data_IF_851369011420
#
_entry.id   IF_851369011420
#
_cell.length_a   1.000
_cell.length_b   1.000
_cell.length_c   1.000
_cell.angle_alpha   90.00
_cell.angle_beta   90.00
_cell.angle_gamma   90.00
#
_symmetry.space_group_name_H-M   'P 1'
#
loop_
_entity.id
_entity.type
_entity.pdbx_description
1 polymer ?
#
# COMPACT_ATOMS: atom_id res chain seq x y z
N UNK A 1 11.01 -6.80 -8.73
CA UNK A 1 9.94 -5.70 -9.65
C UNK A 1 10.58 -4.90 -10.57
N UNK A 2 11.68 -3.81 -10.01
CA UNK A 2 12.17 -2.73 -10.99
C UNK A 2 13.22 -2.98 -11.92
N UNK A 3 13.62 -4.79 -11.94
CA UNK A 3 14.57 -5.01 -13.15
C UNK A 3 13.33 -5.17 -14.24
N UNK A 4 12.44 -5.51 -14.14
CA UNK A 4 11.15 -5.99 -15.31
C UNK A 4 10.68 -4.74 -15.41
N UNK A 5 10.23 -3.58 -14.99
CA UNK A 5 9.72 -2.96 -15.19
C UNK A 5 10.40 -1.73 -16.19
N UNK A 6 11.65 -1.56 -15.58
CA UNK A 6 12.82 -0.50 -16.50
C UNK A 6 13.03 -1.45 -17.31
N UNK A 7 13.50 -2.76 -17.65
CA UNK A 7 13.76 -3.64 -18.83
C UNK A 7 12.46 -3.26 -20.15
N UNK A 8 11.07 -3.26 -19.63
CA UNK A 8 10.01 -3.28 -20.61
C UNK A 8 9.36 -2.40 -19.66
N UNK A 9 9.08 -1.18 -19.79
CA UNK A 9 7.99 -0.28 -19.20
C UNK A 9 6.74 -0.26 -19.64
N UNK A 10 5.71 -0.80 -19.34
CA UNK A 10 4.23 -1.55 -20.03
C UNK A 10 3.39 -0.63 -18.91
N UNK A 11 2.01 -0.47 -19.22
CA UNK A 11 1.10 -0.15 -18.31
C UNK A 11 0.99 -1.65 -17.52
N UNK A 12 0.61 -1.07 -16.16
CA UNK A 12 0.28 -2.36 -15.48
C UNK A 12 1.28 -3.62 -15.28
N UNK A 13 3.05 -3.52 -15.23
CA UNK A 13 3.36 -3.85 -15.46
C UNK A 13 3.56 -5.72 -14.81
N UNK A 14 3.59 -5.32 -13.44
CA UNK A 14 3.25 -6.97 -12.79
C UNK A 14 2.44 -7.77 -13.18
N UNK A 15 1.29 -7.39 -13.60
CA UNK A 15 0.27 -8.39 -13.64
C UNK A 15 0.53 -8.84 -14.72
N UNK A 16 0.91 -7.90 -16.04
CA UNK A 16 0.99 -8.47 -17.13
C UNK A 16 2.17 -9.12 -17.76
N UNK A 17 3.64 -9.09 -16.41
CA UNK A 17 4.78 -9.64 -16.43
C UNK A 17 4.54 -11.47 -16.26
N UNK A 18 2.81 -10.91 -15.12
CA UNK A 18 2.77 -12.31 -14.35
C UNK A 18 2.54 -13.38 -15.74
N UNK A 19 1.43 -12.89 -16.82
CA UNK A 19 0.97 -13.41 -17.85
C UNK A 19 1.66 -13.71 -18.87
N UNK A 20 2.81 -12.66 -19.20
CA UNK A 20 4.15 -12.71 -20.20
C UNK A 20 5.21 -14.26 -19.87
N UNK A 21 5.47 -14.06 -18.51
CA UNK A 21 6.82 -14.79 -18.24
C UNK A 21 6.62 -16.19 -17.56
N UNK A 22 4.76 -16.49 -16.82
CA UNK A 22 4.56 -17.16 -16.42
C UNK A 22 3.33 -18.88 -16.97
N UNK A 23 2.16 -18.20 -16.68
CA UNK A 23 1.46 -18.49 -17.30
C UNK A 23 0.02 -17.68 -17.64
N UNK A 24 -0.72 -17.09 -18.58
CA UNK A 24 -1.80 -16.10 -18.38
C UNK A 24 -2.94 -16.61 -17.57
N UNK A 25 -2.72 -17.63 -16.88
CA UNK A 25 -3.99 -18.21 -15.74
C UNK A 25 -3.18 -17.03 -14.65
N UNK A 26 -1.66 -17.56 -14.46
CA UNK A 26 -1.54 -16.50 -13.21
C UNK A 26 -1.42 -15.48 -13.23
N UNK A 27 -1.18 -14.39 -14.84
CA UNK A 27 -1.45 -13.13 -14.85
C UNK A 27 -2.97 -12.67 -14.22
N UNK A 28 -4.13 -13.65 -14.74
CA UNK A 28 -5.09 -13.35 -14.37
C UNK A 28 -5.37 -13.45 -13.05
N UNK A 29 -5.12 -14.44 -12.01
CA UNK A 29 -5.23 -14.58 -10.51
C UNK A 29 -4.65 -13.46 -9.84
N UNK A 30 -3.28 -13.19 -10.55
CA UNK A 30 -2.53 -11.58 -9.81
C UNK A 30 -3.04 -10.76 -9.91
N UNK A 31 -3.83 -10.35 -11.47
CA UNK A 31 -4.45 -9.26 -11.59
C UNK A 31 -6.29 -8.82 -11.09
N UNK A 32 -6.38 -9.93 -10.74
CA UNK A 32 -7.84 -10.19 -9.58
C UNK A 32 -7.46 -10.00 -8.47
N UNK A 33 -6.57 -10.78 -7.85
CA UNK A 33 -5.79 -10.58 -6.12
C UNK A 33 -5.28 -8.96 -6.38
N UNK A 34 -4.58 -8.60 -6.73
CA UNK A 34 -4.50 -6.85 -7.07
C UNK A 34 -5.76 -6.02 -6.75
N UNK A 35 -6.78 -5.99 -8.24
CA UNK A 35 -7.82 -5.48 -8.17
C UNK A 35 -8.73 -5.57 -6.74
N UNK A 36 -8.54 -6.59 -5.94
CA UNK A 36 -9.67 -6.60 -4.39
C UNK A 36 -8.30 -6.08 -3.30
N UNK A 37 -7.52 -6.67 -2.94
CA UNK A 37 -6.30 -5.53 -3.16
C UNK A 37 -6.65 -3.79 -2.39
N UNK A 38 -6.87 -3.52 -4.00
CA UNK A 38 -7.01 -2.07 -4.02
C UNK A 38 -8.24 -1.50 -3.48
N UNK A 39 -9.11 -2.08 -4.54
CA UNK A 39 -10.64 -2.22 -3.78
C UNK A 39 -11.05 -2.08 -2.19
N UNK A 40 -10.30 -3.06 -1.62
CA UNK A 40 -10.35 -3.36 -0.33
C UNK A 40 -9.70 -2.12 0.57
N UNK A 41 -8.76 -1.22 0.03
CA UNK A 41 -8.16 -0.62 0.62
C UNK A 41 -8.97 0.91 0.78
N UNK A 42 -9.91 0.70 -0.20
CA UNK A 42 -10.73 2.53 -0.59
C UNK A 42 -12.04 2.52 0.86
N UNK A 43 -12.60 1.48 1.08
CA UNK A 43 -13.36 1.02 2.49
C UNK A 43 -12.40 0.79 3.99
N UNK A 44 -11.47 0.65 3.55
CA UNK A 44 -10.39 1.08 5.15
C UNK A 44 -10.07 2.97 5.27
N UNK A 45 -10.15 3.24 3.91
CA UNK A 45 -9.80 4.76 3.66
C UNK A 45 -10.73 5.51 4.32
N UNK A 46 -11.94 4.95 3.99
CA UNK A 46 -13.61 5.77 4.25
C UNK A 46 -13.51 5.74 5.82
N UNK A 47 -13.04 4.41 6.27
CA UNK A 47 -13.47 4.03 7.35
C UNK A 47 -12.57 4.81 8.64
N UNK A 48 -11.18 4.85 8.24
CA UNK A 48 -10.18 6.18 8.84
C UNK A 48 -10.67 7.44 8.69
N UNK A 49 -11.19 8.17 7.64
CA UNK A 49 -11.89 9.20 7.59
C UNK A 49 -12.91 9.34 8.66
N UNK A 50 -13.56 8.51 8.67
CA UNK A 50 -14.68 8.87 9.77
C UNK A 50 -14.29 8.56 11.22
N UNK A 51 -13.38 7.59 11.45
CA UNK A 51 -12.75 7.80 12.44
C UNK A 51 -12.06 8.96 13.23
N UNK A 52 -11.35 10.45 12.08
CA UNK A 52 -10.53 11.04 12.34
C UNK A 52 -11.66 12.37 12.67
N UNK A 53 -12.75 12.19 11.73
CA UNK A 53 -13.58 13.30 11.52
C UNK A 53 -14.42 13.46 12.94
N UNK A 54 -14.48 12.57 13.51
CA UNK A 54 -15.09 12.14 15.40
C UNK A 54 -14.48 12.65 15.77
N UNK A 55 -12.81 13.60 15.63
CA UNK A 55 -12.23 14.12 16.78
C UNK A 55 -12.96 15.13 16.71
N UNK A 56 -13.49 16.42 15.63
CA UNK A 56 -13.98 17.36 15.84
C UNK A 56 -15.25 17.52 16.51
N UNK A 57 -15.89 16.61 15.85
CA UNK A 57 -17.44 16.31 15.97
C UNK A 57 -18.20 15.20 15.83
N UNK A 58 -19.55 14.95 17.21
CA UNK A 58 -20.16 13.60 16.56
C UNK A 58 -21.52 14.22 16.22
N UNK A 59 -21.78 15.08 15.99
CA UNK A 59 -23.08 15.95 15.24
C UNK A 59 -23.15 14.75 14.00
N UNK A 60 -22.31 14.75 12.88
CA UNK A 60 -22.73 13.99 11.84
C UNK A 60 -22.44 12.18 11.75
N UNK A 61 -23.66 11.72 11.94
CA UNK A 61 -23.65 10.43 12.20
C UNK A 61 -22.10 9.65 11.06
N UNK A 62 -21.61 8.69 11.82
CA UNK A 62 -21.30 7.80 10.71
C UNK A 62 -20.72 7.80 8.82
N UNK A 63 -22.29 7.52 8.98
CA UNK A 63 -23.15 6.94 7.77
C UNK A 63 -23.28 8.35 6.52
N UNK A 64 -23.04 9.37 7.29
CA UNK A 64 -23.45 10.97 6.27
C UNK A 64 -21.91 10.98 5.90
N UNK A 65 -20.67 10.51 7.21
CA UNK A 65 -19.28 11.08 6.70
C UNK A 65 -19.01 10.49 5.58
N UNK A 66 -19.27 9.01 5.66
CA UNK A 66 -18.93 7.70 4.87
C UNK A 66 -19.92 8.24 3.39
N UNK A 67 -21.32 8.68 3.32
CA UNK A 67 -21.70 8.99 2.07
C UNK A 67 -21.16 10.14 1.18
N UNK A 68 -20.49 11.20 2.43
CA UNK A 68 -20.06 12.28 1.60
C UNK A 68 -18.45 11.97 0.87
N UNK A 69 -17.76 11.22 1.98
CA UNK A 69 -16.69 10.93 1.09
C UNK A 69 -16.79 10.45 0.09
N UNK A 70 -17.72 9.28 -0.27
CA UNK A 70 -18.03 8.23 -1.37
C UNK A 70 -18.30 9.04 -2.55
N UNK A 71 -19.49 9.48 -1.80
CA UNK A 71 -19.76 11.18 -3.31
C UNK A 71 -18.42 11.64 -3.45
N UNK A 72 -17.24 12.13 -2.82
CA UNK A 72 -16.19 12.84 -3.11
C UNK A 72 -15.44 12.12 -4.33
N UNK A 73 -15.09 11.32 -3.54
CA UNK A 73 -14.45 10.05 -4.77
C UNK A 73 -14.89 10.27 -5.90
N UNK A 74 -16.41 9.43 -5.97
CA UNK A 74 -16.87 9.61 -7.24
C UNK A 74 -16.69 10.76 -8.20
N UNK A 75 -17.22 12.15 -7.45
CA UNK A 75 -16.80 13.04 -8.32
C UNK A 75 -15.79 13.56 -9.06
N UNK A 76 -14.37 13.49 -8.41
CA UNK A 76 -13.06 13.76 -8.19
C UNK A 76 -12.85 12.32 -9.75
N UNK A 77 -12.69 11.40 -9.56
CA UNK A 77 -12.58 10.33 -10.36
C UNK A 77 -13.20 10.55 -11.48
N UNK A 78 -14.72 10.51 -11.73
CA UNK A 78 -15.24 10.92 -13.22
C UNK A 78 -15.09 12.46 -13.81
N UNK A 79 -14.86 13.20 -13.41
CA UNK A 79 -15.08 14.93 -13.54
C UNK A 79 -13.62 15.63 -13.41
N UNK A 80 -12.43 15.03 -12.40
CA UNK A 80 -11.67 15.83 -11.99
C UNK A 80 -10.30 15.75 -12.44
N UNK A 81 -10.16 14.48 -12.92
CA UNK A 81 -8.67 13.60 -13.34
C UNK A 81 -7.70 14.48 -13.75
N UNK A 82 -8.15 15.36 -14.75
CA UNK A 82 -6.81 16.37 -15.35
C UNK A 82 -6.20 17.49 -14.42
N UNK A 83 -6.74 17.64 -12.87
CA UNK A 83 -6.23 18.31 -11.70
C UNK A 83 -5.81 17.42 -10.61
N UNK A 84 -6.16 15.95 -11.04
CA UNK A 84 -5.67 14.93 -9.62
C UNK A 84 -4.26 14.77 -9.86
N UNK A 85 -3.46 15.06 -11.07
CA UNK A 85 -1.76 14.83 -10.99
C UNK A 85 -1.19 15.96 -10.03
N UNK A 86 -1.52 17.09 -10.41
CA UNK A 86 -1.56 18.25 -9.59
C UNK A 86 -2.09 18.44 -8.29
N UNK A 87 -3.22 17.77 -8.13
CA UNK A 87 -3.92 17.97 -6.93
C UNK A 87 -2.84 17.32 -5.49
N UNK A 88 -2.69 15.95 -6.13
CA UNK A 88 -1.74 14.88 -5.37
C UNK A 88 -0.41 14.95 -5.16
N UNK A 89 0.60 16.03 -6.13
CA UNK A 89 1.99 16.86 -6.09
C UNK A 89 1.65 17.33 -4.67
N UNK A 90 0.77 18.40 -4.23
CA UNK A 90 0.83 18.92 -3.10
C UNK A 90 0.18 18.62 -1.99
N UNK A 91 -0.81 17.44 -2.06
CA UNK A 91 -1.00 16.79 -1.14
C UNK A 91 0.20 15.89 -0.91
N UNK A 92 0.83 15.10 -1.73
CA UNK A 92 2.32 14.30 -0.92
C UNK A 92 3.27 15.19 -0.59
N UNK A 93 3.37 16.66 -1.05
CA UNK A 93 4.38 17.31 -0.33
C UNK A 93 3.96 17.34 1.04
N UNK A 94 2.51 18.04 1.23
CA UNK A 94 2.08 18.17 2.53
C UNK A 94 2.28 17.04 3.29
N UNK A 95 1.83 15.82 3.09
CA UNK A 95 2.40 14.19 3.59
C UNK A 95 3.93 13.86 4.06
N UNK A 96 5.19 14.40 3.34
CA UNK A 96 6.20 14.43 3.69
C UNK A 96 6.69 15.75 4.72
N UNK A 97 5.98 16.53 4.56
CA UNK A 97 5.93 18.02 5.43
C UNK A 97 5.37 17.37 7.51
N UNK A 98 4.51 16.80 7.12
CA UNK A 98 3.62 16.15 8.40
C UNK A 98 4.59 15.04 9.02
N UNK A 99 5.59 14.47 7.91
CA UNK A 99 6.22 13.31 8.71
C UNK A 99 7.45 13.86 9.10
N UNK A 100 8.51 14.89 8.43
CA UNK A 100 8.94 15.40 9.32
C UNK A 100 8.90 16.22 10.26
N UNK A 101 7.90 16.83 10.27
CA UNK A 101 7.22 17.70 11.87
C UNK A 101 7.40 16.66 12.83
N UNK A 102 6.20 15.17 12.47
CA UNK A 102 6.19 14.98 13.60
C UNK A 102 7.91 14.03 14.26
N UNK A 103 8.98 13.93 13.42
CA UNK A 103 10.06 13.43 13.69
C UNK A 103 10.58 14.59 14.74
N UNK A 104 10.41 15.99 14.12
CA UNK A 104 11.16 16.86 14.69
C UNK A 104 10.41 17.74 15.96
N UNK A 105 9.01 17.43 15.93
CA UNK A 105 8.53 17.21 17.65
C UNK A 105 8.82 16.10 18.24
N UNK A 106 9.05 14.98 17.80
CA UNK A 106 9.59 13.76 19.15
C UNK A 106 10.86 14.27 19.40
N UNK A 107 11.80 14.86 18.23
CA UNK A 107 13.06 15.19 19.03
C UNK A 107 13.62 16.27 20.34
N UNK A 108 12.63 17.37 19.48
CA UNK A 108 12.49 18.67 20.76
C UNK A 108 11.64 18.17 22.19
N UNK A 109 10.67 17.48 22.05
CA UNK A 109 9.33 17.20 23.23
C UNK A 109 10.62 16.27 23.82
N UNK A 110 11.40 15.06 23.25
CA UNK A 110 12.38 13.74 24.40
C UNK A 110 13.62 14.92 25.05
N UNK A 111 13.72 16.33 23.96
CA UNK A 111 15.18 16.85 24.95
C UNK A 111 14.50 17.80 26.10
N UNK A 112 13.28 17.72 26.77
CA UNK A 112 12.72 18.58 27.40
C UNK A 112 11.89 19.80 26.71
N UNK A 113 11.92 20.09 25.11
CA UNK A 113 11.44 20.96 24.94
C UNK A 113 9.83 21.20 24.85
N UNK A 114 9.07 20.11 26.25
CA UNK A 114 8.24 20.58 26.55
C UNK A 114 7.09 21.39 27.41
N UNK A 115 5.94 21.65 27.17
CA UNK A 115 5.64 22.54 28.28
C UNK A 115 5.86 22.31 29.59
N UNK A 116 6.17 20.66 30.11
CA UNK A 116 6.32 20.05 31.18
C UNK A 116 7.88 20.26 31.99
N UNK A 117 8.47 20.64 30.47
CA UNK A 117 9.43 20.50 31.04
C UNK A 117 10.43 19.05 31.13
N UNK A 118 9.92 17.74 30.81
CA UNK A 118 10.14 16.61 31.50
C UNK A 118 11.45 16.05 30.24
N UNK A 119 12.65 15.75 30.44
CA UNK A 119 13.27 15.64 29.49
C UNK A 119 13.15 13.51 29.68
N UNK A 120 12.35 13.17 28.84
CA UNK A 120 11.90 11.71 29.36
C UNK A 120 13.14 10.81 28.18
N UNK A 121 13.27 11.27 26.97
CA UNK A 121 14.50 10.49 26.19
C UNK A 121 13.99 8.70 25.42
N UNK A 122 14.92 8.03 25.88
CA UNK A 122 13.79 6.72 25.75
C UNK A 122 13.59 5.60 27.03
N UNK A 123 12.66 6.55 27.38
CA UNK A 123 12.32 6.32 29.27
C UNK A 123 11.41 5.24 28.89
N UNK A 124 10.70 5.03 27.49
CA UNK A 124 9.14 3.91 27.73
C UNK A 124 9.73 2.74 27.04
N UNK A 125 11.02 2.68 26.31
CA UNK A 125 11.70 1.73 25.77
C UNK A 125 12.94 0.81 27.02
N UNK A 126 13.01 1.60 28.12
CA UNK A 126 13.28 1.06 29.61
C UNK A 126 12.10 0.34 30.21
N UNK A 127 11.27 1.09 30.64
CA UNK A 127 10.18 1.41 31.43
C UNK A 127 8.68 1.39 30.96
N UNK A 128 7.88 0.86 30.21
CA UNK A 128 7.56 -0.68 30.75
C UNK A 128 8.41 -1.71 29.65
N UNK A 129 9.41 -1.16 28.72
CA UNK A 129 10.54 -2.01 28.01
C UNK A 129 9.66 -2.11 26.37
N UNK A 130 10.17 -2.44 25.49
CA UNK A 130 10.39 -2.35 24.22
C UNK A 130 9.58 -3.85 23.51
N UNK A 131 9.66 -4.81 24.19
CA UNK A 131 8.61 -6.07 24.24
C UNK A 131 7.50 -6.40 25.43
N UNK A 132 6.65 -6.49 24.39
CA UNK A 132 5.35 -6.56 25.23
C UNK A 132 4.84 -8.10 24.90
N UNK A 133 4.31 -8.75 26.34
CA UNK A 133 3.61 -10.01 26.20
C UNK A 133 2.17 -9.95 25.22
N UNK A 134 1.91 -10.76 24.59
CA UNK A 134 0.81 -10.69 23.90
C UNK A 134 0.33 -12.12 23.74
N UNK A 135 -0.95 -12.62 23.93
CA UNK A 135 -1.70 -13.47 23.95
C UNK A 135 -1.39 -14.86 25.36
N UNK A 136 -0.41 -14.59 25.45
CA UNK A 136 0.67 -15.63 26.75
C UNK A 136 1.21 -14.82 27.65
N UNK A 137 1.67 -15.31 28.68
CA UNK A 137 2.84 -14.95 29.88
C UNK A 137 4.16 -15.64 29.02
N UNK A 138 5.16 -14.74 29.25
CA UNK A 138 6.52 -15.02 29.11
C UNK A 138 7.37 -14.93 27.34
N UNK A 139 8.23 -15.83 27.62
CA UNK A 139 8.97 -15.12 26.13
C UNK A 139 7.96 -15.73 25.17
N UNK A 140 7.24 -16.93 25.00
CA UNK A 140 6.44 -16.97 24.01
C UNK A 140 5.31 -16.07 23.80
N UNK A 141 4.80 -15.13 24.68
CA UNK A 141 4.15 -14.50 24.68
C UNK A 141 4.87 -12.86 24.13
N UNK A 142 6.17 -12.55 24.27
CA UNK A 142 6.57 -11.69 23.51
C UNK A 142 7.21 -12.24 22.42
N UNK A 143 7.21 -12.81 21.54
CA UNK A 143 7.40 -13.68 20.35
C UNK A 143 6.24 -13.27 19.68
N UNK A 144 5.26 -14.10 20.54
CA UNK A 144 3.77 -13.39 19.88
C UNK A 144 3.49 -12.12 19.39
N UNK A 145 4.09 -11.27 20.59
CA UNK A 145 3.79 -10.09 20.47
C UNK A 145 4.58 -9.23 19.32
N UNK A 146 5.85 -10.00 19.09
CA UNK A 146 6.74 -9.95 17.88
C UNK A 146 5.54 -10.14 15.83
N UNK A 147 5.37 -10.91 16.27
CA UNK A 147 4.36 -11.39 15.28
C UNK A 147 4.23 -11.13 14.87
N UNK A 148 2.71 -10.36 15.71
CA UNK A 148 1.56 -9.57 15.44
C UNK A 148 2.32 -8.19 14.77
N UNK A 149 3.06 -7.91 15.64
CA UNK A 149 3.90 -6.65 14.90
C UNK A 149 4.35 -6.88 13.55
N UNK A 150 5.14 -7.60 13.54
CA UNK A 150 5.38 -8.05 12.21
C UNK A 150 3.99 -8.22 10.97
N UNK A 151 3.18 -8.68 11.39
CA UNK A 151 1.64 -8.77 10.54
C UNK A 151 1.45 -8.01 10.16
N UNK A 152 1.49 -6.63 11.73
CA UNK A 152 0.98 -5.38 11.21
C UNK A 152 1.94 -4.48 10.23
N UNK A 153 3.47 -4.57 10.25
CA UNK A 153 3.98 -3.96 9.61
C UNK A 153 4.01 -4.72 8.42
N UNK A 154 3.86 -5.97 7.69
CA UNK A 154 3.52 -6.11 6.59
C UNK A 154 2.19 -5.82 6.03
N UNK A 155 1.20 -5.09 6.45
CA UNK A 155 0.53 -4.06 6.29
C UNK A 155 0.74 -3.14 5.20
N UNK A 156 1.34 -2.41 6.16
CA UNK A 156 1.88 -0.67 6.28
C UNK A 156 2.86 -1.12 5.00
N UNK A 157 3.75 -1.82 4.08
CA UNK A 157 4.80 -2.13 3.62
C UNK A 157 4.23 -2.37 2.37
N UNK A 158 3.22 -0.46 1.72
CA UNK A 158 3.11 -1.09 0.10
C UNK A 158 3.58 -0.18 -0.20
N UNK A 159 4.23 0.27 -1.88
CA UNK A 159 4.30 1.75 -2.54
C UNK A 159 5.28 1.31 -4.09
N UNK A 160 5.89 -0.07 -4.12
CA UNK A 160 6.64 -0.42 -5.34
C UNK A 160 5.44 -0.70 -6.49
N UNK A 161 4.50 -1.20 -6.84
CA UNK A 161 3.82 -2.01 -7.08
C UNK A 161 3.05 -0.87 -7.98
N UNK A 162 2.81 0.35 -6.98
CA UNK A 162 2.45 2.16 -7.75
C UNK A 162 3.10 2.44 -8.61
N UNK A 163 4.54 2.53 -8.23
CA UNK A 163 5.25 3.05 -9.06
C UNK A 163 5.70 2.27 -10.74
N UNK A 164 5.54 1.26 -10.49
CA UNK A 164 5.19 0.37 -11.09
C UNK A 164 3.68 0.44 -12.14
N UNK A 165 2.41 1.17 -11.81
CA UNK A 165 1.67 1.30 -12.42
C UNK A 165 2.10 2.53 -13.56
N UNK A 166 2.62 3.10 -12.59
CA UNK A 166 3.03 4.70 -13.45
C UNK A 166 3.86 4.43 -14.26
N UNK A 167 4.56 3.06 -14.63
CA UNK A 167 5.91 3.19 -15.60
C UNK A 167 5.17 3.35 -16.99
N UNK A 168 4.14 2.85 -17.25
CA UNK A 168 3.96 3.19 -19.14
C UNK A 168 3.41 4.44 -18.89
N UNK A 169 2.86 5.43 -18.33
CA UNK A 169 2.87 6.58 -18.16
C UNK A 169 4.29 7.41 -17.99
N UNK A 170 5.03 7.41 -17.39
CA UNK A 170 6.86 7.92 -17.12
C UNK A 170 7.07 8.24 -18.21
N UNK A 171 7.65 9.69 -18.44
CA UNK A 171 8.40 10.01 -19.54
C UNK A 171 9.70 9.50 -19.32
N UNK A 172 10.81 9.24 -20.81
CA UNK A 172 12.23 8.30 -20.52
C UNK A 172 12.32 7.55 -18.81
N UNK A 173 11.13 6.32 -19.08
CA UNK A 173 10.81 5.67 -17.99
C UNK A 173 12.06 4.73 -18.03
N UNK A 174 12.82 4.74 -18.86
CA UNK A 174 14.27 3.62 -18.33
C UNK A 174 15.90 4.58 -17.50
N UNK A 175 15.66 5.82 -17.30
CA UNK A 175 16.30 6.60 -16.60
C UNK A 175 15.68 7.25 -15.26
N UNK A 176 14.16 7.44 -15.16
CA UNK A 176 13.52 7.82 -14.06
C UNK A 176 13.19 6.59 -13.49
N UNK A 177 12.53 5.43 -13.75
CA UNK A 177 12.24 4.67 -12.71
C UNK A 177 13.20 3.79 -11.58
N UNK A 178 13.92 3.44 -12.70
CA UNK A 178 15.22 3.21 -11.25
C UNK A 178 15.33 4.45 -10.22
N UNK A 179 15.60 5.64 -10.38
CA UNK A 179 15.31 6.43 -8.80
C UNK A 179 14.26 6.15 -8.43
N UNK A 180 13.25 6.44 -8.74
CA UNK A 180 11.99 6.37 -8.52
C UNK A 180 11.82 5.06 -7.35
N UNK A 181 12.35 4.22 -8.03
CA UNK A 181 12.09 2.87 -7.27
C UNK A 181 12.95 3.20 -6.18
N UNK A 182 14.61 3.08 -6.32
CA UNK A 182 15.21 3.71 -4.92
C UNK A 182 14.57 4.91 -3.88
N UNK A 183 14.40 6.06 -4.55
CA UNK A 183 13.91 6.64 -3.47
C UNK A 183 12.69 6.93 -2.40
N UNK A 184 12.08 5.44 -2.80
CA UNK A 184 10.69 4.57 -2.39
C UNK A 184 11.28 3.76 -1.64
N UNK A 185 11.95 2.91 -1.63
CA UNK A 185 12.66 2.02 -0.63
C UNK A 185 13.49 3.14 0.38
N UNK A 186 14.50 3.83 0.11
CA UNK A 186 14.45 4.65 1.27
C UNK A 186 14.06 5.56 2.06
N UNK A 187 13.32 6.17 1.51
CA UNK A 187 11.86 6.97 1.76
C UNK A 187 10.97 6.45 2.98
N UNK A 188 10.63 5.01 2.09
CA UNK A 188 9.76 4.24 3.50
C UNK A 188 10.76 3.73 4.27
N UNK A 189 11.36 3.36 4.29
CA UNK A 189 12.25 2.62 5.29
C UNK A 189 12.55 3.33 6.42
N UNK A 190 13.06 4.87 5.35
CA UNK A 190 13.44 6.42 6.90
C UNK A 190 12.51 6.28 7.48
N UNK A 191 11.21 6.63 7.09
CA UNK A 191 10.09 7.61 7.78
C UNK A 191 9.27 6.31 8.63
N UNK A 192 9.27 4.63 7.85
CA UNK A 192 8.90 3.72 8.86
C UNK A 192 9.56 3.64 10.16
N UNK A 193 10.61 3.09 9.87
CA UNK A 193 11.76 2.82 10.86
C UNK A 193 11.82 4.20 12.01
N UNK A 194 12.20 5.33 11.59
CA UNK A 194 11.99 6.40 12.47
C UNK A 194 10.56 6.74 13.19
N UNK A 195 9.47 6.40 11.93
CA UNK A 195 8.08 7.02 12.44
C UNK A 195 7.90 6.01 13.81
N UNK A 196 8.16 4.66 13.65
CA UNK A 196 7.59 3.72 14.49
C UNK A 196 8.28 4.21 15.98
N UNK A 197 9.61 4.07 15.72
CA UNK A 197 10.77 4.57 16.81
C UNK A 197 10.68 5.89 17.62
N UNK A 198 9.79 6.95 17.19
CA UNK A 198 9.52 7.93 17.83
C UNK A 198 8.20 7.91 18.17
N UNK A 199 7.15 7.05 17.66
CA UNK A 199 5.90 7.01 18.35
C UNK A 199 6.31 5.99 20.27
N UNK A 200 7.02 5.01 19.82
CA UNK A 200 7.57 4.09 21.03
C UNK A 200 8.92 4.96 22.12
N UNK A 201 9.02 6.27 21.40
CA UNK A 201 9.40 7.35 22.36
C UNK A 201 8.46 8.41 22.83
N UNK A 202 7.38 8.40 22.34
CA UNK A 202 6.50 9.50 22.93
C UNK A 202 5.64 8.70 23.50
N UNK A 203 5.00 7.47 23.59
CA UNK A 203 4.20 7.08 24.48
C UNK A 203 4.80 5.42 24.66
N UNK A 204 4.34 5.07 26.16
CA UNK A 204 4.57 3.54 26.39
C UNK A 204 3.63 2.74 26.17
N UNK A 205 3.68 1.59 25.13
CA UNK A 205 2.97 0.51 24.70
C UNK A 205 2.12 0.14 25.62
N UNK A 206 1.51 0.58 27.10
CA UNK A 206 0.87 0.22 28.05
C UNK A 206 -0.17 1.36 28.63
N UNK A 207 0.08 2.08 27.94
CA UNK A 207 -0.93 3.46 28.24
C UNK A 207 -2.69 2.94 27.84
N UNK A 208 -3.47 2.95 29.22
CA UNK A 208 -4.86 3.13 29.48
C UNK A 208 -5.23 4.04 28.91
N UNK A 209 -4.93 5.36 28.38
CA UNK A 209 -5.73 5.74 27.88
C UNK A 209 -6.34 5.17 25.75
N UNK A 210 -4.64 4.97 25.29
CA UNK A 210 -4.22 4.29 24.00
C UNK A 210 -5.50 2.63 24.26
N UNK A 211 -4.91 1.76 25.07
CA UNK A 211 -6.05 0.46 25.23
C UNK A 211 -7.02 0.99 25.07
N UNK A 212 -7.72 2.00 26.11
CA UNK A 212 -9.50 1.87 26.36
C UNK A 212 -9.73 2.71 24.68
N UNK A 213 -9.44 3.25 24.25
CA UNK A 213 -9.53 3.84 23.10
C UNK A 213 -9.84 2.89 21.86
N UNK A 214 -9.11 1.55 21.67
CA UNK A 214 -8.70 0.90 21.07
C UNK A 214 -9.86 -0.22 21.27
N UNK A 215 -10.19 -0.72 22.53
CA UNK A 215 -11.73 -1.14 22.99
C UNK A 215 -12.68 -1.01 23.30
N UNK A 216 -12.86 0.66 23.36
CA UNK A 216 -14.24 0.69 23.66
C UNK A 216 -14.86 1.43 22.20
N UNK A 217 -13.62 1.64 21.23
CA UNK A 217 -14.15 2.53 19.97
C UNK A 217 -14.87 3.62 20.28
N UNK A 218 -13.82 4.26 21.07
CA UNK A 218 -14.50 5.90 21.29
C UNK A 218 -13.29 6.28 20.28
N UNK A 219 -14.72 7.56 19.61
CA UNK A 219 -14.38 8.54 18.74
C UNK A 219 -13.27 9.43 19.18
N UNK A 220 -12.49 9.90 17.77
CA UNK A 220 -11.69 11.13 18.16
C UNK A 220 -10.26 10.82 18.83
N UNK A 221 -9.09 11.38 18.35
CA UNK A 221 -7.62 11.54 18.92
C UNK A 221 -6.70 10.81 19.58
N UNK A 222 -7.54 9.60 20.38
CA UNK A 222 -7.73 8.44 21.26
C UNK A 222 -6.65 7.34 20.97
N UNK A 223 -6.72 7.45 19.31
CA UNK A 223 -6.28 6.29 18.40
C UNK A 223 -4.90 6.77 17.90
N UNK A 224 -4.51 7.83 18.04
CA UNK A 224 -2.97 8.48 17.30
C UNK A 224 -2.29 8.82 18.52
N UNK A 225 -0.63 7.93 18.73
CA UNK A 225 -0.30 8.12 19.84
C UNK A 225 0.64 9.14 19.89
N UNK A 226 0.71 10.16 18.44
CA UNK A 226 1.41 11.40 18.68
C UNK A 226 0.06 12.47 19.23
N UNK A 227 -0.77 12.05 18.61
CA UNK A 227 -2.39 13.30 19.37
C UNK A 227 -2.09 13.44 21.11
N UNK A 228 -2.22 11.49 21.22
CA UNK A 228 -2.15 11.21 22.60
C UNK A 228 -1.01 12.00 23.19
N UNK A 229 0.22 12.05 22.87
CA UNK A 229 0.99 12.64 23.69
C UNK A 229 1.53 13.89 23.70
N UNK A 230 0.53 14.73 22.26
CA UNK A 230 0.15 16.01 22.61
C UNK A 230 -0.59 16.70 23.57
N UNK A 231 -1.61 16.02 23.88
CA UNK A 231 -2.69 16.06 24.55
C UNK A 231 -1.81 16.08 26.11
N UNK A 232 -1.35 14.74 26.84
CA UNK A 232 -0.61 14.58 27.72
C UNK A 232 0.48 16.14 28.05
N UNK A 233 0.89 16.28 27.34
CA UNK A 233 1.88 17.63 27.16
C UNK A 233 1.14 18.90 27.62
N UNK A 234 -0.01 19.25 27.13
CA UNK A 234 -1.10 20.05 27.22
C UNK A 234 -1.60 21.42 26.00
N UNK A 235 -0.26 20.56 24.74
CA UNK A 235 -0.42 21.25 23.98
C UNK A 235 -1.47 21.25 22.92
N UNK A 236 -1.89 22.86 22.81
CA UNK A 236 -3.44 22.79 22.12
C UNK A 236 -3.92 22.77 20.48
N UNK A 237 -2.73 23.25 20.20
CA UNK A 237 -2.90 23.41 18.60
C UNK A 237 -2.59 22.60 17.57
N UNK A 238 -1.58 21.90 18.33
CA UNK A 238 -0.96 21.14 17.40
C UNK A 238 -1.56 19.82 16.94
N UNK A 239 -2.28 19.21 17.70
CA UNK A 239 -3.20 17.72 17.57
C UNK A 239 -4.52 18.20 16.54
N UNK A 240 -5.43 19.48 16.56
CA UNK A 240 -6.05 19.55 15.42
C UNK A 240 -5.30 20.20 14.29
N UNK A 241 -3.90 20.50 13.85
CA UNK A 241 -3.20 20.33 12.75
C UNK A 241 -2.93 18.85 12.36
N UNK A 242 -2.38 18.32 13.49
CA UNK A 242 -2.00 17.27 13.35
C UNK A 242 -3.20 16.04 12.35
N UNK A 243 -4.16 16.01 12.91
CA UNK A 243 -5.47 15.37 12.47
C UNK A 243 -5.98 15.75 11.17
N UNK A 244 -5.77 17.58 11.00
CA UNK A 244 -6.39 17.69 9.76
C UNK A 244 -5.26 17.15 8.76
N UNK A 245 -4.00 17.04 8.96
CA UNK A 245 -3.09 16.61 7.58
C UNK A 245 -3.38 15.11 7.26
N UNK A 246 -3.59 14.50 8.55
CA UNK A 246 -3.97 13.14 8.50
C UNK A 246 -4.83 12.32 7.91
N UNK A 247 -6.41 13.84 7.82
CA UNK A 247 -7.65 13.14 7.26
C UNK A 247 -7.23 13.73 6.04
N UNK A 248 -6.38 14.35 5.39
CA UNK A 248 -6.24 15.15 4.26
C UNK A 248 -5.45 14.00 3.35
N UNK A 249 -4.30 13.57 4.23
CA UNK A 249 -3.68 12.47 3.64
C UNK A 249 -4.71 10.77 3.32
N UNK A 250 -5.30 10.78 4.11
CA UNK A 250 -6.43 9.24 4.48
C UNK A 250 -7.26 9.37 2.92
N UNK A 251 -7.80 10.97 2.76
CA UNK A 251 -8.75 10.84 1.97
C UNK A 251 -8.16 11.04 0.54
N UNK A 252 -7.08 11.46 0.33
CA UNK A 252 -6.31 11.18 -0.63
C UNK A 252 -5.63 9.87 -1.33
N UNK A 253 -5.04 8.99 -0.24
CA UNK A 253 -4.94 7.77 -0.41
C UNK A 253 -6.23 6.84 -1.04
N UNK A 254 -7.39 7.27 -0.33
CA UNK A 254 -8.67 6.73 -0.35
C UNK A 254 -8.87 6.67 -2.42
N UNK A 255 -8.97 8.11 -2.47
CA UNK A 255 -8.83 8.53 -4.04
C UNK A 255 -7.76 8.17 -5.19
N UNK A 256 -6.76 7.47 -4.65
CA UNK A 256 -5.46 7.08 -5.19
C UNK A 256 -6.06 5.54 -5.58
N UNK A 257 -6.50 4.89 -4.77
CA UNK A 257 -6.99 3.63 -4.44
C UNK A 257 -7.97 3.57 -5.61
N UNK A 258 -9.35 3.94 -5.57
CA UNK A 258 -10.03 4.07 -6.61
C UNK A 258 -9.59 4.08 -7.84
N UNK A 259 -8.44 5.08 -7.69
CA UNK A 259 -7.90 5.47 -9.70
C UNK A 259 -7.59 3.95 -9.71
N UNK A 260 -6.46 3.53 -9.15
CA UNK A 260 -5.54 2.52 -9.38
C UNK A 260 -6.25 1.02 -9.23
N UNK A 261 -7.34 0.59 -8.23
CA UNK A 261 -8.74 -0.54 -8.57
C UNK A 261 -8.99 -0.19 -9.81
N UNK A 262 -10.12 1.00 -10.24
CA UNK A 262 -10.63 1.27 -11.38
C UNK A 262 -9.51 0.62 -13.02
N UNK A 263 -8.53 1.13 -13.28
CA UNK A 263 -7.41 1.02 -13.72
C UNK A 263 -7.25 -0.14 -13.84
N UNK A 264 -6.73 -1.02 -12.83
CA UNK A 264 -6.27 -2.45 -12.73
C UNK A 264 -7.37 -3.01 -13.18
N UNK A 265 -8.91 -3.18 -13.14
CA UNK A 265 -9.61 -3.75 -13.39
C UNK A 265 -9.85 -3.40 -15.05
N UNK A 266 -10.00 -2.03 -15.34
CA UNK A 266 -9.92 -1.75 -16.93
C UNK A 266 -8.74 -2.53 -17.74
N UNK A 267 -7.75 -2.78 -16.64
CA UNK A 267 -6.33 -3.10 -17.99
C UNK A 267 -6.96 -5.11 -17.98
N UNK A 268 -7.88 -5.57 -17.03
CA UNK A 268 -8.26 -6.80 -16.86
C UNK A 268 -9.18 -6.89 -18.19
N UNK A 269 -9.72 -5.98 -18.10
CA UNK A 269 -11.05 -5.70 -18.94
C UNK A 269 -10.27 -6.14 -20.70
N UNK A 270 -9.40 -5.55 -20.72
CA UNK A 270 -9.02 -4.56 -22.65
C UNK A 270 -7.83 -6.07 -22.77
N UNK A 271 -7.81 -6.60 -22.09
CA UNK A 271 -6.56 -8.27 -22.20
C UNK A 271 -7.91 -9.27 -22.23
N UNK A 272 -9.32 -8.87 -22.51
CA UNK A 272 -10.37 -9.88 -22.08
C UNK A 272 -10.73 -10.76 -21.19
N UNK A 273 -9.73 -10.76 -20.25
CA UNK A 273 -9.99 -11.38 -19.12
C UNK A 273 -10.69 -10.96 -17.98
N UNK A 274 -11.43 -9.87 -18.50
CA UNK A 274 -12.86 -9.56 -17.43
C UNK A 274 -13.81 -9.05 -18.82
N UNK A 275 -15.45 -8.96 -18.19
CA UNK A 275 -16.55 -8.79 -19.33
C UNK A 275 -15.78 -7.05 -19.86
N UNK A 276 -16.27 -7.29 -21.58
CA UNK A 276 -15.46 -6.02 -21.94
C UNK A 276 -16.35 -4.60 -22.10
N UNK A 277 -17.69 -4.73 -21.42
CA UNK A 277 -18.61 -3.43 -20.74
C UNK A 277 -17.99 -2.63 -19.87
N UNK A 278 -16.70 -3.68 -19.27
CA UNK A 278 -15.78 -3.12 -18.50
C UNK A 278 -14.70 -2.21 -18.84
N UNK A 279 -14.74 -2.11 -20.01
CA UNK A 279 -13.32 -1.69 -21.51
C UNK A 279 -14.23 -0.15 -21.72
N UNK A 280 -15.53 0.03 -21.77
CA UNK A 280 -16.35 1.10 -21.97
C UNK A 280 -15.88 2.48 -20.79
N UNK A 281 -15.21 3.84 -21.63
CA UNK A 281 -14.81 4.64 -20.79
C UNK A 281 -15.67 5.93 -21.21
N UNK A 282 -15.51 7.01 -20.83
CA UNK A 282 -16.20 7.83 -21.04
C UNK A 282 -15.57 8.90 -21.90
N UNK A 283 -16.09 10.00 -22.44
CA UNK A 283 -15.49 10.96 -23.28
C UNK A 283 -14.22 11.71 -22.75
N UNK A 284 -13.97 11.88 -21.27
CA UNK A 284 -12.71 11.88 -20.50
C UNK A 284 -11.47 10.61 -20.66
N UNK A 285 -11.88 9.47 -21.05
CA UNK A 285 -11.06 8.12 -20.83
C UNK A 285 -11.36 8.35 -19.81
N UNK A 286 -12.03 7.82 -19.08
CA UNK A 286 -12.13 7.27 -17.68
C UNK A 286 -13.13 6.51 -17.94
N UNK A 287 -12.80 5.05 -16.80
CA UNK A 287 -13.82 3.83 -17.13
C UNK A 287 -14.67 3.83 -16.28
N UNK A 288 -16.24 4.25 -16.44
CA UNK A 288 -16.99 4.67 -15.73
C UNK A 288 -17.39 3.81 -14.69
N UNK A 289 -17.52 2.22 -15.57
CA UNK A 289 -18.67 1.38 -15.11
C UNK A 289 -17.01 0.66 -14.04
N UNK A 290 -16.03 0.39 -13.77
CA UNK A 290 -15.08 0.58 -13.71
C UNK A 290 -14.92 1.17 -12.45
N UNK A 291 -15.09 2.54 -12.04
CA UNK A 291 -15.11 3.26 -10.81
C UNK A 291 -16.51 2.58 -10.41
N UNK A 292 -17.37 2.52 -11.14
CA UNK A 292 -18.84 2.45 -10.39
C UNK A 292 -18.55 1.07 -9.27
N UNK A 293 -18.22 0.05 -9.94
CA UNK A 293 -18.27 -1.44 -9.35
C UNK A 293 -17.37 -1.27 -7.91
N UNK A 294 -15.74 -0.25 -8.16
CA UNK A 294 -15.09 0.00 -7.52
C UNK A 294 -15.93 0.84 -5.74
N UNK A 295 -16.67 1.93 -6.04
CA UNK A 295 -17.52 2.22 -5.43
C UNK A 295 -18.45 1.40 -4.46
N UNK A 296 -19.12 0.75 -5.29
CA UNK A 296 -20.06 0.22 -4.76
C UNK A 296 -19.33 -1.38 -3.83
N UNK A 297 -18.32 -1.34 -3.85
CA UNK A 297 -17.22 -2.40 -2.98
C UNK A 297 -16.77 -1.55 -1.87
N UNK A 298 -17.03 0.23 -2.17
CA UNK A 298 -16.49 0.81 -0.70
C UNK A 298 -17.67 1.33 -0.06
N UNK A 299 -19.11 0.70 -0.69
CA UNK A 299 -20.15 0.64 0.71
C UNK A 299 -19.81 -0.20 1.51
N UNK A 300 -18.97 -1.39 1.24
CA UNK A 300 -19.20 -2.11 2.67
C UNK A 300 -18.20 -1.54 3.68
N UNK A 301 -17.71 -0.18 3.52
CA UNK A 301 -17.42 0.84 4.67
C UNK A 301 -18.77 1.08 5.48
N UNK A 302 -19.77 1.33 5.36
CA UNK A 302 -21.05 0.96 5.78
C UNK A 302 -20.88 -0.01 7.13
N UNK A 303 -20.56 -0.93 6.71
CA UNK A 303 -20.26 -2.39 7.61
C UNK A 303 -19.75 -1.46 9.36
N UNK A 304 -19.51 -0.19 9.33
CA UNK A 304 -18.91 0.28 10.67
C UNK A 304 -20.23 0.82 11.26
N UNK A 305 -21.10 1.07 10.68
CA UNK A 305 -22.27 1.77 10.91
C UNK A 305 -23.12 0.72 12.00
N UNK A 306 -23.03 -0.58 11.35
CA UNK A 306 -23.50 -1.84 12.67
C UNK A 306 -22.32 -2.10 13.69
N UNK A 307 -21.44 -2.21 13.20
CA UNK A 307 -19.74 -3.31 13.86
C UNK A 307 -19.13 -1.53 14.48
N UNK A 308 -18.39 -2.02 15.60
CA UNK A 308 -17.39 -1.10 15.39
C UNK A 308 -16.46 -0.54 14.77
N UNK A 309 -15.70 0.24 14.52
CA UNK A 309 -14.91 0.85 13.41
C UNK A 309 -13.88 -0.40 13.67
N UNK A 310 -13.22 0.03 14.41
CA UNK A 310 -12.16 -1.12 14.77
C UNK A 310 -11.89 -2.13 14.52
N UNK A 311 -12.93 -3.10 14.66
CA UNK A 311 -13.34 -4.00 13.84
C UNK A 311 -13.23 -4.15 12.65
N UNK A 312 -14.26 -3.58 12.50
CA UNK A 312 -14.29 -3.25 10.61
C UNK A 312 -12.70 -2.76 9.67
N UNK A 313 -12.17 -2.23 10.62
CA UNK A 313 -10.58 -1.79 10.11
C UNK A 313 -9.87 -3.45 10.09
N UNK A 314 -9.99 -3.76 11.38
CA UNK A 314 -9.07 -4.87 11.55
C UNK A 314 -9.37 -6.15 10.29
N UNK A 315 -10.58 -6.50 10.00
CA UNK A 315 -11.06 -7.26 8.69
C UNK A 315 -10.76 -6.91 7.42
N UNK A 316 -10.44 -5.02 6.94
CA UNK A 316 -10.20 -5.10 6.02
C UNK A 316 -8.41 -4.98 5.68
N UNK A 317 -7.91 -4.97 7.13
CA UNK A 317 -6.48 -4.89 7.49
C UNK A 317 -5.65 -6.04 6.92
N UNK A 318 -6.40 -7.39 7.79
CA UNK A 318 -6.22 -8.87 7.51
C UNK A 318 -6.23 -9.37 5.53
N UNK A 319 -7.83 -8.86 5.30
CA UNK A 319 -7.65 -9.05 3.46
C UNK A 319 -6.69 -8.44 2.91
N UNK A 320 -6.63 -7.13 3.17
CA UNK A 320 -5.76 -6.33 2.37
C UNK A 320 -4.28 -6.76 2.70
N UNK A 321 -4.00 -6.90 3.87
CA UNK A 321 -2.41 -7.56 4.03
C UNK A 321 -2.21 -9.13 3.69
N UNK A 322 -3.21 -10.01 3.50
CA UNK A 322 -3.00 -11.28 2.70
C UNK A 322 -2.99 -11.32 1.08
N UNK A 323 -3.60 -10.15 0.54
CA UNK A 323 -3.65 -9.88 -0.36
C UNK A 323 -2.19 -9.19 -0.79
N UNK A 324 -1.97 -8.46 -0.28
CA UNK A 324 -0.63 -7.82 -0.60
C UNK A 324 0.70 -8.98 -0.03
N UNK A 325 0.71 -9.68 0.13
CA UNK A 325 1.71 -10.61 0.45
C UNK A 325 1.74 -11.58 -0.32
N UNK A 326 0.64 -11.91 -1.11
CA UNK A 326 0.36 -12.76 -2.24
C UNK A 326 0.93 -12.26 -3.96
N UNK A 327 0.77 -10.61 -3.72
CA UNK A 327 1.23 -10.31 -4.83
C UNK A 327 2.83 -10.17 -4.67
N UNK A 328 3.51 -9.92 -3.60
CA UNK A 328 4.92 -9.77 -3.69
C UNK A 328 5.14 -11.50 -3.61
N UNK A 329 4.66 -12.03 -3.15
CA UNK A 329 4.94 -13.93 -3.95
C UNK A 329 4.69 -13.97 -5.36
N UNK A 330 3.89 -13.48 -5.91
CA UNK A 330 3.49 -13.48 -7.31
C UNK A 330 4.83 -13.17 -8.18
N UNK A 331 5.40 -11.45 -7.56
CA UNK A 331 6.02 -10.82 -8.32
C UNK A 331 7.29 -11.48 -8.30
N UNK A 332 7.64 -11.82 -7.27
CA UNK A 332 8.77 -12.69 -6.76
C UNK A 332 8.91 -14.05 -7.69
N UNK A 333 7.96 -14.83 -7.84
CA UNK A 333 8.28 -15.88 -8.60
C UNK A 333 7.98 -15.33 -9.85
N UNK A 334 7.22 -14.24 -10.77
CA UNK A 334 7.37 -13.74 -11.73
C UNK A 334 8.93 -13.70 -12.34
N UNK A 335 9.86 -13.04 -11.36
CA UNK A 335 10.97 -12.30 -11.05
C UNK A 335 11.73 -13.71 -11.50
N UNK A 336 11.68 -14.76 -10.32
CA UNK A 336 12.37 -15.78 -10.68
C UNK A 336 12.04 -16.55 -12.24
N UNK A 337 11.02 -16.91 -12.95
CA UNK A 337 10.62 -16.76 -14.26
C UNK A 337 11.30 -15.60 -14.98
N UNK A 338 11.62 -14.85 -15.00
CA UNK A 338 12.48 -13.87 -15.82
C UNK A 338 13.60 -14.08 -15.80
N UNK A 339 14.38 -13.95 -14.88
CA UNK A 339 15.72 -14.47 -14.89
C UNK A 339 15.80 -15.88 -15.58
N UNK A 340 15.13 -16.76 -15.42
CA UNK A 340 15.54 -18.21 -16.02
C UNK A 340 15.30 -18.03 -17.41
N UNK A 341 14.66 -17.51 -17.63
CA UNK A 341 14.35 -16.71 -19.32
C UNK A 341 15.38 -15.91 -20.24
N UNK A 342 16.01 -15.42 -19.18
CA UNK A 342 17.04 -14.32 -19.49
C UNK A 342 18.55 -15.40 -19.69
N UNK A 343 18.89 -16.45 -18.69
CA UNK A 343 19.27 -17.02 -18.63
C UNK A 343 19.55 -18.43 -20.39
N UNK A 344 18.49 -19.08 -19.76
CA UNK A 344 18.24 -19.70 -20.80
C UNK A 344 17.74 -18.92 -22.12
N UNK A 345 18.02 -17.94 -22.85
CA UNK A 345 18.12 -17.16 -24.09
C UNK A 345 19.45 -16.14 -23.84
N UNK A 346 20.23 -16.51 -23.13
CA UNK A 346 21.49 -15.67 -23.33
C UNK A 346 21.74 -14.34 -23.03
N UNK A 347 20.83 -13.42 -22.42
CA UNK A 347 20.51 -12.10 -22.50
C UNK A 347 21.15 -12.32 -21.05
N UNK A 348 22.48 -10.98 -21.07
CA UNK A 348 23.19 -10.89 -20.16
C UNK A 348 22.53 -9.94 -19.27
N UNK A 349 22.63 -9.92 -17.90
CA UNK A 349 22.13 -9.40 -16.83
C UNK A 349 22.82 -7.95 -16.80
N UNK A 350 24.12 -7.87 -17.14
CA UNK A 350 24.24 -6.15 -17.28
C UNK A 350 24.03 -5.64 -18.34
N UNK A 351 22.98 -6.10 -18.98
CA UNK A 351 22.03 -5.12 -20.26
C UNK A 351 21.04 -4.31 -20.00
N UNK A 352 20.32 -4.93 -18.72
CA UNK A 352 19.05 -4.41 -17.75
C UNK A 352 19.65 -2.76 -17.37
N UNK A 353 18.52 -1.59 -17.82
CA UNK A 353 19.18 -0.61 -17.10
C UNK A 353 19.70 -0.20 -15.50
N UNK A 354 18.31 -1.10 -14.75
CA UNK A 354 18.42 -1.60 -13.45
C UNK A 354 18.91 -2.94 -13.13
N UNK A 355 19.84 -2.35 -12.11
CA UNK A 355 20.34 -3.90 -11.08
C UNK A 355 20.57 -4.12 -9.72
N UNK A 356 19.24 -4.85 -9.15
CA UNK A 356 19.49 -5.30 -7.94
C UNK A 356 20.49 -6.09 -7.40
N UNK A 357 21.11 -5.56 -6.30
CA UNK A 357 22.09 -6.55 -5.47
C UNK A 357 21.68 -8.23 -5.11
N UNK A 358 22.70 -9.23 -5.30
CA UNK A 358 22.14 -10.27 -4.57
C UNK A 358 20.97 -10.96 -5.23
N UNK A 359 20.39 -10.66 -6.59
CA UNK A 359 19.35 -11.45 -7.25
C UNK A 359 20.53 -13.10 -7.66
N UNK A 360 19.62 -14.20 -7.60
CA UNK A 360 18.34 -14.46 -7.76
C UNK A 360 17.96 -14.83 -5.72
N UNK A 361 19.32 -14.44 -5.01
CA UNK A 361 18.72 -14.90 -3.37
C UNK A 361 17.69 -14.09 -3.11
N UNK A 362 17.97 -12.68 -2.92
CA UNK A 362 16.73 -12.01 -2.58
C UNK A 362 15.06 -12.62 -2.96
N UNK A 363 15.26 -12.56 -4.93
CA UNK A 363 13.55 -13.36 -4.96
C UNK A 363 13.53 -14.36 -4.45
N UNK A 364 13.85 -15.63 -3.80
CA UNK A 364 13.38 -16.93 -3.01
C UNK A 364 13.49 -16.91 -1.82
N UNK A 365 13.83 -15.50 -0.92
CA UNK A 365 13.50 -15.01 0.53
C UNK A 365 12.51 -14.58 0.18
N UNK A 366 12.33 -13.24 -0.50
CA UNK A 366 11.17 -12.66 -0.29
C UNK A 366 10.15 -12.97 -0.81
N UNK A 367 10.08 -14.31 -1.70
CA UNK A 367 8.96 -15.01 -2.29
C UNK A 367 8.64 -16.39 -1.47
N UNK A 368 9.54 -16.95 -0.34
CA UNK A 368 9.25 -17.91 0.47
C UNK A 368 8.65 -16.96 1.96
N UNK A 369 9.52 -15.99 2.13
CA UNK A 369 9.08 -15.38 3.12
C UNK A 369 7.18 -14.65 3.50
N UNK A 370 7.36 -14.07 2.05
CA UNK A 370 5.64 -13.95 1.82
C UNK A 370 4.81 -14.68 1.90
N UNK A 371 4.92 -15.61 1.43
CA UNK A 371 4.34 -16.81 1.41
C UNK A 371 3.92 -17.42 2.52
N UNK A 372 5.02 -17.93 3.62
CA UNK A 372 4.63 -17.99 4.63
C UNK A 372 4.12 -17.17 5.79
N UNK A 373 4.47 -15.89 5.28
CA UNK A 373 3.58 -15.02 6.18
C UNK A 373 2.20 -14.41 5.88
N UNK A 374 2.10 -15.21 5.02
CA UNK A 374 0.77 -14.67 4.11
C UNK A 374 -0.51 -16.28 5.09
N UNK A 375 0.30 -17.32 5.32
CA UNK A 375 -0.78 -18.00 5.86
C UNK A 375 -0.45 -17.52 7.88
N UNK A 376 0.44 -17.17 8.03
CA UNK A 376 0.98 -16.83 9.28
C UNK A 376 -0.20 -15.72 9.76
N UNK A 377 -0.35 -14.59 8.96
CA UNK A 377 -0.70 -13.76 9.32
C UNK A 377 -2.66 -13.40 10.25
N UNK A 378 -2.94 -14.79 9.71
CA UNK A 378 -4.37 -15.31 10.58
C UNK A 378 -4.04 -16.43 11.67
N UNK A 379 -2.83 -16.78 12.02
CA UNK A 379 -2.58 -17.21 13.32
C UNK A 379 -3.70 -17.22 14.53
N UNK A 380 -3.77 -16.00 14.85
CA UNK A 380 -4.57 -15.69 16.17
C UNK A 380 -5.94 -16.73 16.47
N UNK A 381 -6.40 -16.78 14.84
CA UNK A 381 -7.92 -17.64 14.77
C UNK A 381 -7.78 -19.04 15.36
N UNK A 382 -6.49 -19.31 15.38
CA UNK A 382 -6.22 -20.99 15.83
C UNK A 382 -5.71 -20.90 17.01
N UNK A 383 -5.80 -19.52 17.82
CA UNK A 383 -5.69 -19.62 19.63
C UNK A 383 -7.11 -20.17 20.56
N UNK A 384 -6.30 -21.15 21.18
CA UNK A 384 -7.73 -21.24 22.56
C UNK A 384 -8.83 -19.99 22.39
N UNK A 385 -10.20 -19.92 22.38
CA UNK A 385 -10.91 -18.70 22.72
C UNK A 385 -10.90 -17.35 21.84
N UNK A 386 -10.21 -17.83 20.57
CA UNK A 386 -9.99 -16.91 19.42
C UNK A 386 -10.69 -16.89 18.61
N UNK A 387 -11.77 -17.48 18.32
CA UNK A 387 -12.01 -18.35 17.03
C UNK A 387 -13.45 -17.67 16.74
N UNK A 388 -13.33 -16.87 15.57
CA UNK A 388 -14.24 -16.11 14.94
C UNK A 388 -14.34 -16.12 13.44
N UNK A 389 -15.60 -16.58 12.86
CA UNK A 389 -16.05 -17.00 11.82
C UNK A 389 -15.58 -15.73 10.55
N UNK A 390 -15.65 -14.62 11.34
CA UNK A 390 -15.69 -13.00 10.34
C UNK A 390 -13.89 -13.33 10.17
N UNK A 391 -13.35 -13.24 11.13
CA UNK A 391 -11.40 -13.36 11.35
C UNK A 391 -11.45 -14.07 10.29
N UNK A 392 -11.14 -15.13 10.53
CA UNK A 392 -11.19 -16.63 9.98
C UNK A 392 -11.18 -16.12 8.26
N UNK A 393 -12.47 -15.75 7.65
CA UNK A 393 -12.66 -15.35 6.41
C UNK A 393 -12.11 -14.91 5.52
N UNK A 394 -11.91 -13.46 6.70
CA UNK A 394 -11.21 -12.25 5.89
C UNK A 394 -9.90 -12.52 6.17
N UNK A 395 -8.78 -13.13 7.15
CA UNK A 395 -7.35 -13.54 6.96
C UNK A 395 -7.69 -14.86 5.57
N UNK A 396 -8.21 -15.43 5.55
CA UNK A 396 -7.59 -16.86 4.46
C UNK A 396 -8.39 -16.56 3.20
N UNK A 397 -9.43 -16.07 2.98
CA UNK A 397 -10.02 -15.60 1.44
C UNK A 397 -9.43 -15.60 0.32
N UNK A 398 -8.06 -14.78 0.72
CA UNK A 398 -7.33 -14.51 -0.62
C UNK A 398 -6.31 -15.73 -1.06
N UNK A 399 -6.41 -15.94 0.27
CA UNK A 399 -5.36 -17.59 -0.02
C UNK A 399 -5.90 -18.39 -0.79
N UNK A 400 -7.31 -18.45 -0.57
CA UNK A 400 -8.66 -19.69 -1.70
C UNK A 400 -8.38 -19.40 -2.71
N UNK A 401 -8.83 -17.86 -2.52
CA UNK A 401 -9.18 -17.08 -4.03
C UNK A 401 -8.68 -17.14 -4.62
N UNK A 402 -6.81 -16.79 -4.90
CA UNK A 402 -6.05 -17.04 -5.32
C UNK A 402 -5.48 -18.29 -6.57
N UNK A 403 -5.87 -19.28 -5.50
CA UNK A 403 -5.57 -20.72 -6.27
C UNK A 403 -6.70 -20.91 -7.01
N UNK A 404 -8.23 -20.76 -6.62
CA UNK A 404 -9.43 -21.17 -7.48
C UNK A 404 -9.48 -20.24 -8.53
N UNK A 405 -8.98 -18.75 -8.71
CA UNK A 405 -8.60 -17.89 -10.33
C UNK A 405 -8.19 -18.71 -10.79
N UNK A 406 -6.82 -18.80 -10.19
CA UNK A 406 -5.26 -19.77 -10.96
C UNK A 406 -6.07 -20.77 -11.79
N UNK A 407 -6.40 -22.12 -11.23
CA UNK A 407 -6.93 -23.10 -12.06
C UNK A 407 -8.00 -23.56 -12.59
N UNK A 408 -9.17 -22.58 -12.11
CA UNK A 408 -10.39 -22.02 -12.53
C UNK A 408 -10.13 -21.54 -14.09
N UNK A 409 -9.12 -20.70 -14.07
CA UNK A 409 -8.84 -20.50 -15.37
C UNK A 409 -8.19 -21.28 -16.48
N UNK A 410 -7.24 -22.47 -15.92
CA UNK A 410 -6.59 -23.11 -16.31
C UNK A 410 -7.50 -24.13 -17.20
N UNK A 411 -8.56 -24.33 -16.11
CA UNK A 411 -9.15 -25.22 -16.84
C UNK A 411 -10.08 -24.80 -17.70
N UNK A 412 -10.77 -23.56 -17.37
CA UNK A 412 -11.36 -22.98 -18.48
C UNK A 412 -10.78 -22.58 -20.06
N UNK A 413 -9.59 -21.95 -20.05
CA UNK A 413 -8.90 -21.97 -20.98
C UNK A 413 -7.41 -22.73 -21.59
N UNK A 414 -7.29 -23.87 -21.21
CA UNK A 414 -6.41 -24.49 -21.19
C UNK A 414 -4.83 -24.37 -21.07
N UNK A 415 -4.77 -22.93 -20.48
CA UNK A 415 -3.90 -22.47 -20.69
C UNK A 415 -2.30 -23.48 -19.97
N UNK A 416 -1.05 -23.03 -20.12
CA UNK A 416 0.43 -23.74 -20.01
C UNK A 416 1.02 -22.90 -19.65
N UNK A 417 1.81 -23.35 -18.47
CA UNK A 417 2.95 -23.02 -18.16
C UNK A 417 4.13 -22.45 -18.96
N UNK A 418 4.62 -21.44 -19.31
CA UNK A 418 5.76 -21.12 -20.47
C UNK A 418 6.74 -21.90 -19.94
N UNK A 419 7.26 -22.49 -21.00
CA UNK A 419 9.01 -22.75 -20.52
C UNK A 419 9.96 -21.43 -20.63
N UNK A 420 11.09 -21.45 -20.12
CA UNK A 420 12.03 -20.44 -19.97
C UNK A 420 12.55 -20.04 -21.32
N UNK A 421 12.46 -20.76 -22.54
CA UNK A 421 13.02 -20.63 -24.16
C UNK A 421 11.80 -19.92 -24.82
N UNK A 422 10.60 -20.18 -24.29
CA UNK A 422 9.29 -19.68 -25.00
C UNK A 422 8.64 -18.48 -24.58
N UNK A 423 9.59 -18.11 -23.39
CA UNK A 423 8.85 -16.73 -22.83
C UNK A 423 9.37 -15.64 -23.44
N UNK A 424 8.37 -14.92 -24.29
CA UNK A 424 9.00 -13.34 -24.71
C UNK A 424 9.76 -12.21 -23.41
N UNK A 425 10.89 -11.91 -24.34
CA UNK A 425 11.84 -11.09 -23.72
C UNK A 425 11.83 -10.35 -24.28
N UNK A 426 11.61 -9.86 -25.58
CA UNK A 426 12.16 -8.79 -26.69
C UNK A 426 10.91 -7.79 -27.11
N UNK A 427 9.63 -8.34 -27.39
CA UNK A 427 8.39 -7.59 -27.77
C UNK A 427 8.25 -6.01 -27.26
N UNK A 428 8.14 -5.37 -27.48
CA UNK A 428 8.05 -3.78 -27.22
C UNK A 428 9.79 -3.58 -26.87
N UNK A 429 10.54 -4.14 -26.49
CA UNK A 429 11.48 -3.84 -25.82
C UNK A 429 12.41 -2.73 -26.75
N UNK A 430 12.58 -3.17 -28.27
CA UNK A 430 12.63 -2.00 -29.00
C UNK A 430 12.62 -0.39 -29.90
N UNK A 431 11.03 -0.77 -29.46
CA UNK A 431 10.59 1.10 -29.41
C UNK A 431 10.85 1.10 -28.59
N UNK A 432 10.81 0.35 -27.26
CA UNK A 432 11.48 1.98 -26.15
C UNK A 432 12.71 2.14 -25.81
N UNK A 433 14.16 1.49 -26.42
CA UNK A 433 15.64 1.42 -26.66
C UNK A 433 15.79 2.89 -27.53
N UNK A 434 14.47 2.69 -28.68
CA UNK A 434 14.72 3.74 -29.83
C UNK A 434 14.01 5.13 -29.36
N UNK A 435 12.98 5.14 -28.60
CA UNK A 435 12.49 6.20 -27.68
C UNK A 435 13.14 6.62 -26.54
N UNK A 436 14.55 5.74 -25.51
CA UNK A 436 15.18 6.28 -24.59
C UNK A 436 16.28 7.21 -25.55
N UNK A 437 16.58 6.34 -26.39
CA UNK A 437 17.42 7.07 -27.40
C UNK A 437 17.36 8.38 -28.11
N UNK A 438 16.08 8.73 -29.01
CA UNK A 438 16.07 9.81 -29.40
C UNK A 438 15.20 10.84 -27.84
N UNK A 439 15.29 10.43 -26.96
CA UNK A 439 14.46 11.18 -25.90
C UNK A 439 15.62 12.31 -25.99
N UNK A 440 14.86 13.87 -25.83
CA UNK A 440 15.44 15.41 -25.67
C UNK A 440 14.99 15.71 -24.34
N UNK A 441 15.71 16.12 -23.12
CA UNK A 441 14.75 16.60 -21.89
C UNK A 441 14.12 17.77 -22.85
N UNK A 442 13.37 18.08 -22.19
CA UNK A 442 12.47 19.66 -22.07
C UNK A 442 13.47 20.59 -20.99
N UNK A 443 14.22 21.92 -21.81
CA UNK A 443 14.30 22.85 -21.37
C UNK A 443 13.90 23.37 -19.89
N UNK A 444 14.43 23.27 -18.59
CA UNK A 444 13.58 23.57 -17.10
C UNK A 444 13.03 25.10 -17.56
N UNK A 445 11.54 25.06 -17.37
CA UNK A 445 10.88 26.62 -17.73
C UNK A 445 11.28 27.28 -16.54
N UNK A 446 11.31 26.95 -15.36
CA UNK A 446 11.66 28.15 -14.51
C UNK A 446 12.48 27.68 -13.34
N UNK A 447 13.08 28.68 -12.37
CA UNK A 447 13.97 28.40 -11.56
C UNK A 447 13.79 27.15 -10.41
N UNK A 448 12.22 27.08 -10.20
CA UNK A 448 11.85 26.24 -9.44
C UNK A 448 12.17 24.99 -10.18
N UNK A 449 12.17 24.77 -11.22
CA UNK A 449 12.11 23.73 -12.22
C UNK A 449 13.40 23.06 -12.18
N UNK A 450 14.62 24.46 -11.88
CA UNK A 450 15.87 23.88 -12.30
C UNK A 450 16.23 23.47 -10.95
N UNK A 451 15.82 24.41 -9.86
CA UNK A 451 16.14 24.15 -8.52
C UNK A 451 15.72 22.31 -7.75
N UNK A 452 14.56 21.61 -8.48
CA UNK A 452 13.83 20.48 -8.76
C UNK A 452 14.40 19.70 -9.50
N UNK A 453 14.72 19.87 -10.62
CA UNK A 453 15.68 19.01 -11.33
C UNK A 453 17.01 18.65 -10.74
N UNK A 454 18.03 19.52 -10.05
CA UNK A 454 18.70 19.36 -9.42
C UNK A 454 18.86 18.85 -8.58
N UNK A 455 17.90 18.80 -7.85
CA UNK A 455 17.36 17.81 -6.40
C UNK A 455 17.14 16.68 -6.76
N UNK A 456 16.59 16.45 -7.52
CA UNK A 456 15.52 15.08 -8.14
C UNK A 456 16.90 14.26 -9.04
N UNK A 457 17.35 14.89 -9.75
CA UNK A 457 18.63 14.43 -10.93
C UNK A 457 20.14 13.24 -9.76
#
# INVERSE_FOLDING_TARGET
>A
MAEMVTYLPISSPFIRFAGRYVDEAFGVAAGYNFFVFEAALVPFEVVACNVIIHYWSDVVPAAGIIAIVLVSYGLINVFAVKWYGESEFWLALGKALLIIGLIAFTFVTMLGGNPLGDRFGFRYWKEPGSFAEYYKEGSVGRWMGFLQCLIMASFTIAGPDYVSMAAGETENPRHVLPRAFNAVFYRLTAFFVLGSMCVGILVPYNDKTMSNAFEKGLPGAAASPYVVAMDRMRIGVLPHIVNAMVLGAAFSAGNSYVYCASRSLYGLALEGKAPRVLAKCNRNGVPIYCVAIVLAIALLSFLQVSNQASVVLTWFVSLVTASQLLNFCAVSFTFIRFKKAMDAQGVDRNSLPFKSPWQPFLAYYSGIATFIMAFVGGYTVFLPGYWSVPSFLFSYTMIAVFPILFFGWKYLKGTKWLKPEEVDLFTGVAEIEEYTRNYVPDPPKNFVDKYFNKMFE
#
